data_IF_607973300165
#
_entry.id   IF_607973300165
#
_cell.length_a   1.000
_cell.length_b   1.000
_cell.length_c   1.000
_cell.angle_alpha   90.00
_cell.angle_beta   90.00
_cell.angle_gamma   90.00
#
_symmetry.space_group_name_H-M   'P 1'
#
loop_
_entity.id
_entity.type
_entity.pdbx_description
1 polymer ?
#
# COMPACT_ATOMS: atom_id res chain seq x y z
N UNK A 1 -0.16 -1.03 -6.31
CA UNK A 1 0.35 -0.31 -4.45
C UNK A 1 1.88 -0.24 -4.68
N UNK A 2 3.23 -0.74 -5.15
CA UNK A 2 4.50 -0.47 -4.89
C UNK A 2 4.65 0.89 -5.16
N UNK A 3 4.32 1.34 -6.63
CA UNK A 3 4.54 2.39 -6.75
C UNK A 3 3.63 3.91 -6.06
N UNK A 4 2.66 3.70 -5.24
CA UNK A 4 2.16 4.71 -4.76
C UNK A 4 3.02 4.85 -3.08
N UNK A 5 3.82 3.70 -2.41
CA UNK A 5 4.35 3.71 -1.58
C UNK A 5 5.52 4.25 -2.04
N UNK A 6 6.55 4.25 -2.72
CA UNK A 6 7.66 4.73 -3.73
C UNK A 6 7.37 5.87 -4.14
N UNK A 7 6.26 6.63 -4.66
CA UNK A 7 5.64 7.74 -5.12
C UNK A 7 5.58 8.87 -3.72
N UNK A 8 5.08 7.99 -2.62
CA UNK A 8 5.07 8.89 -1.16
C UNK A 8 6.65 9.03 -0.94
N UNK A 9 7.18 8.36 -0.53
CA UNK A 9 8.37 8.13 -0.41
C UNK A 9 9.29 9.58 -0.67
N UNK A 10 9.18 9.24 -2.39
CA UNK A 10 9.96 10.74 -3.22
C UNK A 10 8.88 12.19 -2.47
N UNK A 11 7.82 12.03 -2.54
CA UNK A 11 7.26 13.39 -2.18
C UNK A 11 7.73 13.99 -0.23
N UNK A 12 7.79 12.74 0.36
CA UNK A 12 8.02 13.01 1.53
C UNK A 12 9.60 13.17 1.84
N UNK A 13 10.81 12.95 0.95
CA UNK A 13 12.16 13.39 0.99
C UNK A 13 12.30 14.83 -0.07
N UNK A 14 11.13 15.39 -0.82
CA UNK A 14 11.09 16.35 -1.03
C UNK A 14 11.61 15.97 -2.89
N UNK A 15 11.72 15.40 -3.10
CA UNK A 15 12.47 15.05 -4.34
C UNK A 15 11.36 15.57 -5.80
N UNK A 16 10.02 15.43 -5.43
CA UNK A 16 9.22 15.40 -6.08
C UNK A 16 8.03 16.56 -5.66
N UNK A 17 7.31 17.46 -6.08
CA UNK A 17 6.36 18.29 -5.63
C UNK A 17 4.74 16.85 -5.90
N UNK A 18 3.62 17.65 -4.75
CA UNK A 18 2.15 16.61 -5.23
C UNK A 18 2.09 16.66 -6.63
N UNK A 19 1.91 17.47 -7.33
CA UNK A 19 1.24 17.66 -8.48
C UNK A 19 2.14 17.22 -9.58
N UNK A 20 3.79 16.93 -9.14
CA UNK A 20 4.41 16.19 -9.93
C UNK A 20 4.15 15.15 -9.86
N UNK A 21 3.51 14.09 -8.89
CA UNK A 21 3.96 13.05 -8.32
C UNK A 21 1.92 12.51 -8.93
N UNK A 22 1.00 13.52 -9.19
CA UNK A 22 0.14 13.33 -9.36
C UNK A 22 -0.37 13.16 -11.02
N UNK A 23 0.18 13.99 -11.88
CA UNK A 23 0.87 13.69 -13.23
C UNK A 23 1.80 12.60 -13.47
N UNK A 24 2.61 12.09 -12.57
CA UNK A 24 3.71 11.22 -13.01
C UNK A 24 2.21 10.06 -13.20
N UNK A 25 1.49 10.03 -11.83
CA UNK A 25 0.78 8.29 -11.96
C UNK A 25 -0.35 8.65 -13.04
N UNK A 26 -0.81 9.24 -13.41
CA UNK A 26 -1.95 10.08 -14.46
C UNK A 26 -1.42 9.54 -16.05
N UNK A 27 -0.21 9.72 -16.32
CA UNK A 27 0.37 9.11 -17.22
C UNK A 27 1.13 7.70 -16.94
N UNK A 28 1.51 7.03 -15.97
CA UNK A 28 1.98 6.01 -15.67
C UNK A 28 1.77 4.46 -16.13
N UNK A 29 0.12 4.39 -16.60
CA UNK A 29 -0.45 3.55 -16.96
C UNK A 29 -0.05 3.26 -18.62
N UNK A 30 0.08 4.25 -19.26
CA UNK A 30 0.54 4.70 -20.93
C UNK A 30 2.25 4.48 -20.84
N UNK A 31 3.01 4.71 -19.77
CA UNK A 31 4.06 4.63 -19.92
C UNK A 31 4.77 3.96 -20.22
N UNK A 32 5.69 3.65 -21.27
CA UNK A 32 6.74 2.17 -21.45
C UNK A 32 7.83 2.43 -20.66
N UNK A 33 8.59 1.92 -19.92
CA UNK A 33 9.93 1.48 -19.17
C UNK A 33 10.92 1.73 -20.26
N UNK A 34 11.90 2.27 -20.50
CA UNK A 34 12.63 2.00 -21.44
C UNK A 34 14.23 1.09 -20.69
N UNK A 35 15.15 0.27 -21.31
CA UNK A 35 16.16 -0.47 -21.13
C UNK A 35 16.57 0.40 -19.89
N UNK A 36 17.46 1.45 -20.29
CA UNK A 36 18.01 2.32 -18.88
C UNK A 36 17.71 2.61 -17.58
N UNK A 37 16.07 2.58 -17.84
CA UNK A 37 15.39 2.72 -16.27
C UNK A 37 15.52 1.14 -16.06
N UNK A 38 14.94 0.23 -16.59
CA UNK A 38 15.36 -1.29 -16.03
C UNK A 38 16.41 -1.91 -15.19
N UNK A 39 17.45 -1.39 -16.12
CA UNK A 39 19.15 -1.82 -15.91
C UNK A 39 19.53 -1.24 -14.76
N UNK A 40 19.09 0.08 -14.58
CA UNK A 40 19.33 0.83 -13.27
C UNK A 40 18.92 -0.24 -12.40
N UNK A 41 17.37 -0.40 -12.33
CA UNK A 41 16.59 -0.89 -11.26
C UNK A 41 17.15 -2.28 -10.91
N UNK A 42 17.78 -3.00 -11.88
CA UNK A 42 18.53 -4.14 -11.47
C UNK A 42 19.76 -3.82 -11.24
N UNK A 43 20.05 -2.92 -11.16
CA UNK A 43 21.55 -2.92 -10.68
C UNK A 43 22.93 -2.77 -11.96
N UNK A 44 22.57 -3.53 -12.84
CA UNK A 44 23.66 -3.57 -14.29
C UNK A 44 23.84 -2.57 -14.51
N UNK A 45 23.33 -0.86 -14.33
CA UNK A 45 23.98 -0.14 -15.02
C UNK A 45 23.58 1.11 -14.10
N UNK A 46 24.67 2.19 -13.99
CA UNK A 46 24.76 3.42 -13.55
C UNK A 46 24.11 4.32 -13.95
N UNK A 47 23.37 5.46 -13.55
CA UNK A 47 22.95 6.83 -13.75
C UNK A 47 23.49 6.99 -14.99
N UNK A 48 25.10 7.37 -14.54
CA UNK A 48 26.24 7.71 -15.33
C UNK A 48 26.64 6.83 -16.87
N UNK A 49 26.46 5.66 -16.78
CA UNK A 49 26.30 4.86 -17.77
C UNK A 49 25.09 4.42 -18.64
N UNK A 50 24.01 4.83 -18.13
CA UNK A 50 22.76 5.02 -19.00
C UNK A 50 22.74 6.45 -19.69
N UNK A 51 23.20 7.56 -18.93
CA UNK A 51 23.75 8.97 -19.71
C UNK A 51 24.67 8.47 -20.69
N UNK A 52 25.81 8.07 -20.51
CA UNK A 52 26.72 7.66 -21.65
C UNK A 52 26.62 7.21 -23.00
N UNK A 53 25.14 6.12 -22.63
CA UNK A 53 25.12 5.53 -23.80
C UNK A 53 23.71 6.53 -24.33
N UNK A 54 23.00 7.14 -23.80
CA UNK A 54 22.44 8.01 -24.70
C UNK A 54 23.07 9.23 -25.33
N UNK A 55 24.01 9.58 -24.69
CA UNK A 55 24.84 10.53 -25.24
C UNK A 55 25.58 9.47 -26.74
N UNK A 56 25.88 8.52 -27.21
CA UNK A 56 26.44 8.20 -27.64
C UNK A 56 25.40 7.76 -29.17
N UNK A 57 24.10 7.39 -28.48
CA UNK A 57 23.05 6.88 -29.63
C UNK A 57 22.44 8.31 -30.13
N UNK A 58 23.20 9.23 -29.77
CA UNK A 58 22.76 11.20 -30.65
C UNK A 58 23.74 10.55 -31.75
N UNK A 59 24.84 9.44 -31.54
CA UNK A 59 26.52 10.12 -32.53
C UNK A 59 26.25 8.25 -33.48
N UNK A 60 25.45 7.63 -32.97
CA UNK A 60 25.69 6.38 -33.77
C UNK A 60 24.28 6.14 -33.99
N UNK A 61 23.48 5.44 -34.95
CA UNK A 61 22.34 5.15 -35.33
C UNK A 61 22.35 3.52 -34.54
N UNK A 62 22.00 3.66 -33.58
CA UNK A 62 22.00 1.48 -32.93
C UNK A 62 21.37 1.74 -31.91
N UNK A 63 20.62 0.65 -31.65
CA UNK A 63 19.59 0.69 -30.44
C UNK A 63 20.58 1.10 -28.91
N UNK A 64 19.86 1.14 -27.92
CA UNK A 64 20.34 1.64 -26.69
C UNK A 64 20.77 0.10 -26.03
N UNK A 65 20.77 -1.38 -26.40
CA UNK A 65 21.11 -2.54 -25.86
C UNK A 65 22.35 -2.67 -26.53
N UNK A 66 22.68 -2.39 -27.89
CA UNK A 66 23.68 -2.90 -28.79
C UNK A 66 24.65 -1.70 -28.45
N UNK A 67 24.39 -0.61 -28.52
CA UNK A 67 25.17 0.69 -27.48
C UNK A 67 25.87 -0.11 -26.26
N UNK A 68 25.33 -0.59 -25.79
CA UNK A 68 25.60 -0.90 -24.22
C UNK A 68 26.20 -2.29 -24.10
N UNK A 69 26.30 -3.34 -24.96
CA UNK A 69 27.38 -4.21 -25.54
C UNK A 69 28.56 -3.82 -26.04
N UNK A 70 28.14 -2.87 -27.02
CA UNK A 70 29.34 -2.23 -27.90
C UNK A 70 30.49 -1.69 -26.01
N UNK A 71 30.04 -1.07 -25.72
CA UNK A 71 30.76 0.18 -24.59
C UNK A 71 30.83 -0.89 -23.82
N UNK A 72 30.96 -2.18 -23.78
CA UNK A 72 31.55 -3.56 -22.90
C UNK A 72 30.23 -3.30 -21.06
N UNK A 73 29.21 -2.54 -21.34
CA UNK A 73 28.69 -2.25 -20.27
C UNK A 73 27.57 -3.59 -19.84
N UNK A 74 26.84 -4.36 -20.93
CA UNK A 74 26.39 -5.11 -20.74
C UNK A 74 26.37 -6.46 -21.87
N UNK A 75 26.42 -7.74 -21.67
CA UNK A 75 26.15 -8.64 -22.36
C UNK A 75 25.08 -8.90 -23.05
N UNK A 76 24.61 -9.95 -24.27
CA UNK A 76 23.27 -9.85 -25.21
C UNK A 76 22.81 -10.85 -23.66
N UNK A 77 23.00 -11.93 -23.32
CA UNK A 77 22.52 -12.26 -22.41
C UNK A 77 21.34 -11.62 -21.16
N UNK A 78 22.41 -10.73 -20.75
CA UNK A 78 21.79 -9.09 -19.87
C UNK A 78 20.80 -8.86 -20.49
N UNK A 79 21.13 -8.44 -21.88
CA UNK A 79 19.98 -7.34 -22.22
C UNK A 79 18.81 -8.30 -23.08
N UNK A 80 18.95 -9.39 -22.81
CA UNK A 80 17.96 -10.45 -23.16
C UNK A 80 16.50 -10.27 -22.00
N UNK A 81 17.60 -11.02 -21.01
CA UNK A 81 17.31 -11.26 -19.58
C UNK A 81 16.28 -9.61 -19.19
N UNK A 82 16.59 -8.71 -19.38
CA UNK A 82 15.99 -7.20 -18.57
C UNK A 82 15.01 -7.19 -19.71
N UNK A 83 14.58 -7.56 -20.99
CA UNK A 83 13.77 -7.14 -21.89
C UNK A 83 12.58 -7.92 -21.49
N UNK A 84 12.90 -9.06 -20.93
CA UNK A 84 12.26 -10.53 -20.66
C UNK A 84 11.43 -10.06 -19.47
N UNK A 85 12.01 -9.02 -18.35
CA UNK A 85 11.16 -8.31 -17.12
C UNK A 85 9.75 -8.39 -17.89
N UNK A 86 8.73 -8.51 -17.24
CA UNK A 86 7.73 -7.38 -17.05
C UNK A 86 7.82 -6.29 -16.32
N UNK A 87 7.04 -5.15 -17.06
CA UNK A 87 6.80 -3.93 -16.89
C UNK A 87 6.45 -3.50 -14.97
N UNK A 88 6.52 -3.19 -14.30
CA UNK A 88 6.85 -2.96 -13.16
C UNK A 88 6.22 -1.76 -12.96
N UNK A 89 4.74 -1.19 -12.48
CA UNK A 89 3.90 0.08 -12.12
C UNK A 89 4.92 1.11 -11.41
N UNK A 90 6.25 0.74 -10.37
CA UNK A 90 7.19 1.83 -10.29
C UNK A 90 7.99 2.36 -11.10
N UNK A 91 8.49 1.55 -12.09
CA UNK A 91 9.40 2.15 -13.15
C UNK A 91 8.92 2.47 -14.20
N UNK A 92 7.43 2.24 -14.52
CA UNK A 92 6.46 3.06 -15.12
C UNK A 92 6.27 4.47 -14.71
N UNK A 93 6.48 4.32 -13.27
CA UNK A 93 6.62 6.09 -12.83
C UNK A 93 7.42 6.37 -12.53
N UNK A 94 8.38 6.01 -12.04
CA UNK A 94 10.44 6.49 -12.94
C UNK A 94 10.76 6.91 -13.65
N UNK A 95 9.60 6.73 -14.90
CA UNK A 95 10.15 6.53 -16.54
C UNK A 95 9.00 8.08 -16.35
N UNK A 96 8.24 8.14 -16.14
CA UNK A 96 7.18 8.79 -16.21
C UNK A 96 7.79 10.20 -15.77
N UNK A 97 8.85 10.47 -14.32
CA UNK A 97 9.01 11.24 -13.52
C UNK A 97 10.33 11.68 -14.32
N UNK A 98 11.25 11.17 -14.88
CA UNK A 98 12.56 11.09 -15.61
C UNK A 98 11.79 11.81 -17.34
N UNK A 99 11.10 11.19 -18.10
CA UNK A 99 10.61 11.87 -19.70
C UNK A 99 9.99 13.04 -19.03
N UNK A 100 9.70 13.42 -17.86
CA UNK A 100 8.65 14.62 -17.65
C UNK A 100 10.11 15.68 -17.25
N UNK A 101 11.16 15.56 -16.97
CA UNK A 101 12.41 16.02 -16.30
C UNK A 101 12.38 16.64 -14.94
N UNK A 102 11.30 16.04 -14.51
CA UNK A 102 11.30 16.13 -12.84
C UNK A 102 12.06 15.32 -12.17
N UNK A 103 12.93 14.47 -12.31
CA UNK A 103 13.82 13.69 -11.72
C UNK A 103 15.26 13.12 -12.85
N UNK A 104 16.09 13.29 -12.28
CA UNK A 104 17.68 12.90 -13.44
C UNK A 104 17.28 11.01 -13.08
N UNK A 105 17.97 10.20 -13.97
CA UNK A 105 18.66 9.24 -13.36
C UNK A 105 19.10 8.88 -12.42
N UNK A 106 19.67 9.74 -12.16
CA UNK A 106 20.53 9.62 -10.74
C UNK A 106 19.75 9.77 -9.55
N UNK A 107 19.23 11.07 -9.38
CA UNK A 107 18.39 11.18 -8.34
C UNK A 107 17.52 10.20 -8.37
N UNK A 108 17.03 9.53 -9.33
CA UNK A 108 15.96 7.89 -9.19
C UNK A 108 16.59 6.68 -8.68
N UNK A 109 17.96 6.81 -9.31
CA UNK A 109 18.84 5.46 -8.92
C UNK A 109 19.08 5.87 -7.10
N UNK A 110 19.45 6.68 -6.63
CA UNK A 110 19.71 7.42 -5.21
C UNK A 110 18.45 6.94 -4.72
N UNK A 111 17.08 7.67 -5.11
CA UNK A 111 15.90 7.23 -4.46
C UNK A 111 15.78 5.93 -4.28
N UNK A 112 15.92 4.93 -5.28
CA UNK A 112 15.82 3.67 -5.24
C UNK A 112 16.38 3.13 -4.17
N UNK A 113 17.80 3.62 -4.15
CA UNK A 113 18.89 2.76 -3.05
C UNK A 113 18.61 3.04 -1.75
N UNK A 114 17.99 4.12 -1.44
CA UNK A 114 17.26 5.13 0.06
C UNK A 114 16.13 4.15 -0.31
N UNK A 115 15.47 4.11 -0.29
CA UNK A 115 14.32 3.12 -0.51
C UNK A 115 14.19 1.87 0.29
N UNK A 116 15.71 1.25 -0.53
CA UNK A 116 16.16 -0.16 0.15
C UNK A 116 16.75 -0.22 1.54
N UNK A 117 17.21 0.59 1.64
CA UNK A 117 18.02 1.18 3.10
C UNK A 117 17.07 1.53 4.11
N UNK A 118 16.24 2.34 3.99
CA UNK A 118 15.02 2.83 5.00
C UNK A 118 14.70 1.30 4.90
N UNK A 119 14.05 1.29 4.18
CA UNK A 119 13.04 -0.34 4.87
C UNK A 119 13.82 -1.53 4.59
N UNK A 120 15.32 -1.66 5.17
CA UNK A 120 16.03 -2.57 5.25
C UNK A 120 15.61 -3.99 4.40
N UNK A 121 15.45 -3.47 3.40
CA UNK A 121 15.10 -4.78 2.44
C UNK A 121 16.43 -5.20 1.86
N UNK A 122 16.31 -6.44 1.83
CA UNK A 122 16.91 -7.51 0.74
C UNK A 122 16.97 -7.27 -0.58
N UNK A 123 17.94 -7.57 -0.91
CA UNK A 123 17.23 -7.99 -2.88
C UNK A 123 16.59 -8.82 -3.26
N UNK A 124 16.10 -9.76 -2.10
CA UNK A 124 15.21 -10.77 -2.78
C UNK A 124 13.86 -10.55 -2.37
N UNK A 125 13.67 -9.64 -1.06
CA UNK A 125 12.36 -9.20 -0.56
C UNK A 125 11.86 -7.74 -1.70
N UNK A 126 13.19 -7.04 -2.11
CA UNK A 126 12.84 -6.54 -2.68
C UNK A 126 12.18 -6.67 -4.34
N UNK A 127 12.89 -7.54 -4.66
CA UNK A 127 12.52 -8.33 -6.16
C UNK A 127 10.94 -8.55 -6.09
N UNK A 128 10.96 -9.40 -4.96
CA UNK A 128 9.73 -10.48 -4.65
C UNK A 128 8.69 -8.89 -4.43
N UNK A 129 8.68 -7.67 -3.59
CA UNK A 129 7.19 -6.36 -3.75
C UNK A 129 7.49 -6.20 -5.33
N UNK A 130 8.57 -6.00 -6.02
CA UNK A 130 8.49 -5.72 -7.22
C UNK A 130 7.97 -6.49 -8.26
N UNK A 131 7.70 -7.94 -8.09
CA UNK A 131 7.28 -8.80 -8.57
C UNK A 131 5.84 -8.84 -7.95
N UNK A 132 5.16 -8.21 -7.43
CA UNK A 132 3.77 -8.10 -7.12
C UNK A 132 3.76 -8.75 -5.37
N UNK A 133 4.30 -9.28 -5.00
CA UNK A 133 4.10 -9.89 -3.50
C UNK A 133 3.83 -8.69 -2.59
N UNK A 134 2.39 -9.26 -2.36
CA UNK A 134 1.71 -7.78 -1.50
C UNK A 134 2.19 -8.08 -0.13
N UNK A 135 1.92 -9.32 -0.02
CA UNK A 135 2.59 -9.90 1.67
C UNK A 135 3.89 -9.03 2.05
N UNK A 136 4.73 -9.42 1.31
CA UNK A 136 6.16 -8.40 2.05
C UNK A 136 6.29 -7.45 1.83
N UNK A 137 5.16 -6.56 1.22
CA UNK A 137 5.34 -5.26 0.93
C UNK A 137 4.99 -4.89 2.47
N UNK A 138 3.04 -5.14 2.42
CA UNK A 138 2.36 -5.21 3.89
C UNK A 138 3.35 -5.16 5.05
N UNK A 139 4.47 -6.17 5.16
CA UNK A 139 5.10 -6.59 6.23
C UNK A 139 6.16 -5.60 6.55
N UNK A 140 6.90 -5.24 5.41
CA UNK A 140 8.03 -3.92 5.17
C UNK A 140 7.10 -2.41 5.78
N UNK A 141 6.36 -2.41 5.38
CA UNK A 141 5.62 -1.53 5.41
C UNK A 141 4.98 -1.05 6.91
N UNK A 142 4.27 -1.80 7.23
CA UNK A 142 3.59 -1.67 8.42
C UNK A 142 4.12 -2.54 9.33
N UNK A 143 5.02 -3.41 9.47
CA UNK A 143 5.37 -3.86 10.18
C UNK A 143 7.01 -3.80 10.58
N UNK A 144 7.78 -3.29 10.02
CA UNK A 144 9.41 -2.73 10.48
C UNK A 144 9.35 -2.53 11.76
N UNK A 145 8.83 -1.53 12.23
CA UNK A 145 9.04 -0.62 13.45
C UNK A 145 7.65 -1.45 14.78
N UNK A 146 7.28 -3.00 14.13
CA UNK A 146 6.32 -2.87 15.54
C UNK A 146 6.53 -3.96 16.72
N UNK A 147 7.84 -3.42 17.23
CA UNK A 147 8.18 -4.25 18.32
C UNK A 147 6.76 -3.68 19.67
N UNK A 148 6.09 -2.48 19.56
CA UNK A 148 4.99 -2.16 20.19
C UNK A 148 3.59 -2.88 20.30
N UNK A 149 3.42 -3.93 18.91
CA UNK A 149 1.89 -4.53 18.74
C UNK A 149 2.03 -5.66 19.00
N UNK A 150 1.33 -6.44 20.18
CA UNK A 150 0.93 -8.22 20.49
C UNK A 150 0.90 -8.72 19.26
N UNK A 151 1.03 -9.97 19.02
CA UNK A 151 -0.12 -10.71 18.34
C UNK A 151 -1.27 -10.81 17.85
N UNK A 152 -2.01 -10.28 18.81
CA UNK A 152 -3.54 -10.64 18.33
C UNK A 152 -3.82 -9.37 17.71
N UNK A 153 -3.14 -7.99 17.77
CA UNK A 153 -3.58 -7.18 16.80
C UNK A 153 -2.58 -6.87 15.47
N UNK A 154 -1.44 -7.67 15.42
CA UNK A 154 -0.61 -7.66 14.37
C UNK A 154 -1.27 -8.67 13.39
N UNK A 155 -1.87 -9.86 13.82
CA UNK A 155 -2.77 -10.23 12.90
C UNK A 155 -3.83 -9.83 12.56
N UNK A 156 -4.21 -9.31 13.19
CA UNK A 156 -6.03 -8.90 12.93
C UNK A 156 -5.85 -7.57 11.67
N UNK A 157 -4.49 -6.59 12.13
CA UNK A 157 -4.11 -5.87 11.45
C UNK A 157 -3.55 -6.56 9.62
N UNK A 158 -2.54 -7.27 9.96
CA UNK A 158 -2.36 -8.18 8.10
C UNK A 158 -3.82 -8.70 7.78
N UNK A 159 -5.32 -9.40 8.91
CA UNK A 159 -5.70 -10.00 8.00
C UNK A 159 -6.41 -8.42 7.24
N UNK A 160 -6.96 -7.81 8.26
CA UNK A 160 -7.52 -6.37 7.42
C UNK A 160 -6.67 -5.61 6.33
N UNK A 161 -5.65 -5.59 6.17
CA UNK A 161 -4.40 -5.32 4.96
C UNK A 161 -4.84 -5.89 3.53
N UNK A 162 -4.62 -7.30 4.51
CA UNK A 162 -5.14 -8.50 2.39
C UNK A 162 -6.58 -8.43 2.55
N UNK A 163 -7.73 -8.52 3.49
CA UNK A 163 -9.00 -8.32 3.05
C UNK A 163 -8.96 -6.51 2.35
N UNK A 164 -9.11 -5.72 2.84
CA UNK A 164 -9.23 -4.70 2.17
C UNK A 164 -8.68 -4.83 0.83
N UNK A 165 -7.55 -4.69 0.42
CA UNK A 165 -7.06 -5.06 -1.02
C UNK A 165 -7.65 -6.07 -1.63
N UNK A 166 -7.94 -7.22 -1.45
CA UNK A 166 -8.60 -7.93 -1.85
C UNK A 166 -10.55 -7.65 -2.82
N UNK A 167 -10.85 -7.33 -1.29
CA UNK A 167 -12.45 -7.21 -1.64
C UNK A 167 -12.66 -5.33 -1.84
N UNK A 168 -11.52 -4.67 -1.43
CA UNK A 168 -12.42 -3.05 -2.19
C UNK A 168 -11.55 -2.31 -3.29
N UNK A 169 -10.03 -2.34 -2.92
CA UNK A 169 -9.35 -1.43 -3.84
C UNK A 169 -7.94 -2.57 -3.70
N UNK A 170 -7.08 -2.38 -4.77
CA UNK A 170 -5.52 -2.74 -4.99
C UNK A 170 -4.41 -1.43 -4.86
N UNK A 171 -5.41 -0.11 -5.41
CA UNK A 171 -4.59 1.00 -5.97
C UNK A 171 -4.32 1.78 -3.90
N UNK A 172 -4.59 1.46 -3.14
CA UNK A 172 -4.62 1.71 -1.78
C UNK A 172 -3.04 1.93 -1.19
N UNK A 173 -3.02 2.82 -0.07
CA UNK A 173 -2.19 2.94 0.47
C UNK A 173 -2.24 2.57 2.00
N UNK A 174 -2.00 2.24 2.94
CA UNK A 174 -2.13 1.88 4.36
C UNK A 174 -0.82 2.55 5.02
N UNK A 175 -1.14 3.52 6.05
CA UNK A 175 -0.83 3.90 7.37
C UNK A 175 -0.66 3.87 8.79
N UNK A 176 0.15 3.60 9.46
CA UNK A 176 -0.10 2.94 10.63
C UNK A 176 -0.34 4.14 11.70
N UNK A 177 -1.14 4.71 12.41
CA UNK A 177 -1.44 5.92 13.63
C UNK A 177 -1.78 5.79 14.43
N UNK A 178 -1.73 6.89 15.26
CA UNK A 178 -2.19 6.86 16.66
C UNK A 178 -3.38 6.79 16.69
N UNK A 179 -4.12 6.07 17.49
CA UNK A 179 -5.04 5.55 17.76
C UNK A 179 -5.97 7.29 18.86
N UNK A 180 -5.27 8.22 19.16
CA UNK A 180 -4.89 9.86 19.38
C UNK A 180 -5.36 10.42 18.52
N UNK A 181 -5.29 10.48 17.26
CA UNK A 181 -5.20 11.16 15.70
C UNK A 181 -6.87 10.54 15.37
N UNK A 182 -7.54 9.75 16.00
CA UNK A 182 -9.14 9.55 15.14
C UNK A 182 -9.75 10.31 16.38
N UNK A 183 -10.01 11.59 16.10
CA UNK A 183 -11.01 11.95 17.73
C UNK A 183 -12.31 11.54 17.52
N UNK A 184 -12.97 11.91 15.98
CA UNK A 184 -14.43 11.90 15.60
C UNK A 184 -13.64 11.88 13.49
N UNK A 185 -15.51 11.09 13.77
CA UNK A 185 -15.70 10.52 12.78
C UNK A 185 -16.81 10.94 11.82
N UNK A 186 -17.14 11.29 10.98
CA UNK A 186 -18.91 12.13 10.14
C UNK A 186 -19.38 10.67 10.42
N UNK A 187 -18.35 9.52 9.53
CA UNK A 187 -19.42 8.21 9.36
C UNK A 187 -18.30 7.29 10.50
N UNK A 188 -19.17 6.63 11.10
CA UNK A 188 -18.62 5.07 11.58
C UNK A 188 -19.27 3.93 11.60
N UNK A 189 -18.64 2.72 11.12
CA UNK A 189 -19.21 1.60 11.52
C UNK A 189 -18.30 0.90 12.23
N UNK A 190 -19.50 -0.06 13.52
CA UNK A 190 -18.52 -0.77 14.52
C UNK A 190 -18.70 -1.76 14.92
N UNK A 191 -18.42 -2.78 15.79
CA UNK A 191 -18.36 -4.03 15.53
C UNK A 191 -18.14 -4.51 17.31
N UNK A 192 -18.55 -5.32 17.85
CA UNK A 192 -17.98 -5.36 19.45
C UNK A 192 -17.80 -7.10 19.52
N UNK A 193 -16.59 -7.25 19.64
CA UNK A 193 -16.05 -8.75 20.03
C UNK A 193 -15.80 -9.21 21.35
N UNK A 194 -16.48 -10.53 21.60
CA UNK A 194 -16.32 -10.90 23.08
C UNK A 194 -15.64 -12.10 22.98
N UNK A 195 -14.98 -12.70 24.06
CA UNK A 195 -14.96 -14.12 24.67
C UNK A 195 -15.98 -14.32 25.95
N UNK A 196 -16.68 -15.63 25.49
CA UNK A 196 -17.58 -15.80 26.41
C UNK A 196 -17.28 -16.16 27.96
N UNK A 197 -16.09 -16.48 27.74
CA UNK A 197 -15.08 -16.46 29.13
C UNK A 197 -14.63 -15.16 29.61
N UNK A 198 -14.42 -14.40 29.18
CA UNK A 198 -13.82 -12.99 29.60
C UNK A 198 -15.58 -11.80 29.65
N UNK A 199 -14.68 -11.12 31.13
CA UNK A 199 -16.12 -9.72 31.71
C UNK A 199 -15.84 -8.52 29.88
N UNK A 200 -14.76 -8.54 29.45
CA UNK A 200 -14.57 -7.44 28.54
C UNK A 200 -15.01 -7.80 27.28
N UNK A 201 -15.18 -6.43 26.54
CA UNK A 201 -15.17 -6.65 24.88
C UNK A 201 -14.57 -5.61 24.62
N UNK A 202 -13.70 -6.51 23.27
CA UNK A 202 -12.91 -5.80 22.51
C UNK A 202 -14.00 -4.66 21.41
N UNK A 203 -13.90 -3.54 20.39
CA UNK A 203 -14.31 -2.64 19.52
C UNK A 203 -13.26 -2.80 18.42
N UNK A 204 -13.86 -3.17 17.28
CA UNK A 204 -13.36 -2.67 16.03
C UNK A 204 -14.25 -1.68 15.40
N UNK A 205 -13.68 -0.89 14.95
CA UNK A 205 -14.11 0.42 13.76
C UNK A 205 -13.24 0.94 12.92
N UNK A 206 -14.32 1.38 12.04
CA UNK A 206 -13.61 1.83 10.42
C UNK A 206 -14.92 3.11 10.45
N UNK A 207 -13.57 4.40 10.32
CA UNK A 207 -14.29 5.89 10.53
C UNK A 207 -13.65 6.40 9.19
N UNK A 208 -14.81 7.78 9.10
CA UNK A 208 -14.28 8.38 7.67
C UNK A 208 -15.19 9.29 7.61
N UNK A 209 -14.95 10.37 6.55
CA UNK A 209 -15.69 11.16 6.07
C UNK A 209 -17.02 10.35 4.90
N UNK A 210 -17.89 11.52 5.31
CA UNK A 210 -19.42 11.01 4.27
C UNK A 210 -19.09 10.48 2.94
N UNK A 211 -18.04 11.24 1.81
CA UNK A 211 -17.67 11.08 0.62
C UNK A 211 -16.62 9.54 0.56
N UNK A 212 -15.95 9.59 1.68
CA UNK A 212 -15.34 8.05 1.96
C UNK A 212 -15.84 7.02 1.80
N UNK A 213 -16.94 7.18 3.09
CA UNK A 213 -17.53 5.99 3.13
C UNK A 213 -18.81 5.62 1.62
N UNK A 214 -19.19 6.52 1.02
CA UNK A 214 -19.94 6.41 -0.12
C UNK A 214 -18.75 5.80 -0.96
N UNK A 215 -17.87 6.00 -1.15
CA UNK A 215 -16.45 5.97 -1.72
C UNK A 215 -16.09 3.75 -1.39
N UNK A 216 -16.29 3.79 -0.43
CA UNK A 216 -15.80 2.67 0.45
C UNK A 216 -16.88 1.70 -0.14
N UNK A 217 -18.56 2.00 0.40
CA UNK A 217 -19.38 1.38 -0.02
C UNK A 217 -19.30 0.95 -1.61
N UNK A 218 -19.33 1.72 -2.69
CA UNK A 218 -19.31 1.62 -3.79
C UNK A 218 -18.06 0.53 -4.26
N UNK A 219 -17.08 0.73 -3.76
CA UNK A 219 -16.12 -0.19 -4.35
C UNK A 219 -16.09 -1.32 -3.49
N UNK A 220 -16.74 -1.46 -2.28
CA UNK A 220 -17.26 -2.84 -1.74
C UNK A 220 -18.02 -3.92 -2.29
N UNK A 221 -19.03 -3.10 -2.82
CA UNK A 221 -20.67 -3.51 -3.50
C UNK A 221 -20.88 -3.53 -4.67
N UNK A 222 -19.23 -2.84 -4.98
CA UNK A 222 -18.98 -2.92 -6.96
C UNK A 222 -19.98 -2.27 -8.19
N UNK A 223 -20.96 -1.37 -7.09
CA UNK A 223 -21.92 -0.73 -8.11
C UNK A 223 -21.91 0.83 -7.03
N UNK A 224 -22.17 2.31 -7.81
CA UNK A 224 -22.63 3.10 -7.81
C UNK A 224 -23.64 3.15 -6.31
N UNK A 225 -23.04 4.11 -5.20
CA UNK A 225 -23.22 4.57 -3.79
C UNK A 225 -23.19 6.09 -3.91
N UNK A 226 -24.16 7.36 -4.34
CA UNK A 226 -23.94 8.72 -4.31
C UNK A 226 -24.67 8.97 -3.48
N UNK A 227 -25.34 8.26 -2.38
CA UNK A 227 -25.99 9.39 -1.14
C UNK A 227 -26.04 8.34 -0.05
N UNK A 228 -25.68 8.65 1.04
CA UNK A 228 -26.16 8.02 2.46
C UNK A 228 -27.59 7.41 2.59
N UNK A 229 -27.52 6.13 3.36
CA UNK A 229 -28.30 5.32 2.93
C UNK A 229 -28.33 3.90 3.10
N UNK A 230 -29.54 3.29 3.39
CA UNK A 230 -29.44 1.70 3.89
C UNK A 230 -28.00 0.57 3.06
N UNK A 231 -27.86 1.01 1.87
CA UNK A 231 -27.34 0.62 0.93
C UNK A 231 -25.74 1.35 1.48
N UNK A 232 -25.05 2.10 1.92
CA UNK A 232 -24.01 2.62 2.30
C UNK A 232 -23.87 1.64 3.54
N UNK A 233 -24.67 1.44 4.44
CA UNK A 233 -24.67 1.16 5.86
C UNK A 233 -24.13 -0.39 5.89
N UNK A 234 -25.65 -0.72 4.69
CA UNK A 234 -25.12 -2.70 4.79
C UNK A 234 -23.57 -2.50 4.25
N UNK A 235 -23.61 -1.91 2.98
CA UNK A 235 -21.92 -2.38 2.33
C UNK A 235 -20.98 -2.24 3.27
N UNK A 236 -20.47 -1.02 3.89
CA UNK A 236 -19.81 -0.57 5.24
C UNK A 236 -19.76 -1.66 6.03
N UNK A 237 -21.59 -1.73 6.86
CA UNK A 237 -21.50 -2.99 8.14
C UNK A 237 -20.84 -4.21 7.62
N UNK A 238 -21.08 -5.14 6.19
CA UNK A 238 -20.84 -6.17 5.98
C UNK A 238 -19.31 -6.25 5.37
N UNK A 239 -18.56 -5.36 5.12
CA UNK A 239 -17.59 -4.81 5.04
C UNK A 239 -16.54 -5.39 6.78
N UNK A 240 -17.28 -4.69 7.51
CA UNK A 240 -16.33 -5.32 8.25
C UNK A 240 -16.96 -6.33 8.95
N UNK A 241 -18.25 -6.56 9.12
CA UNK A 241 -18.69 -8.38 9.54
C UNK A 241 -17.58 -9.39 8.80
N UNK A 242 -17.51 -9.07 7.86
CA UNK A 242 -16.61 -10.48 6.67
C UNK A 242 -15.55 -9.94 7.54
N UNK A 243 -14.52 -8.88 7.80
CA UNK A 243 -13.41 -8.79 8.54
C UNK A 243 -13.42 -9.55 9.65
N UNK A 244 -14.21 -9.02 10.40
CA UNK A 244 -14.24 -9.85 11.83
C UNK A 244 -14.63 -11.40 11.70
N UNK A 245 -15.58 -11.89 11.34
CA UNK A 245 -15.80 -13.20 10.88
C UNK A 245 -14.84 -13.96 10.47
N UNK A 246 -13.74 -13.79 9.47
CA UNK A 246 -12.30 -14.33 9.14
C UNK A 246 -11.99 -14.60 10.70
N UNK A 247 -11.86 -12.90 11.06
CA UNK A 247 -10.51 -13.33 12.27
C UNK A 247 -10.94 -14.25 13.40
N UNK A 248 -12.48 -14.46 13.25
CA UNK A 248 -12.73 -15.06 14.44
C UNK A 248 -12.38 -16.77 13.86
N UNK A 249 -12.54 -17.15 12.67
CA UNK A 249 -12.54 -18.51 12.42
C UNK A 249 -10.81 -18.40 12.43
N UNK A 250 -9.90 -17.73 12.05
CA UNK A 250 -8.49 -17.88 11.91
C UNK A 250 -8.04 -18.07 13.78
N UNK A 251 -8.97 -17.54 14.95
CA UNK A 251 -8.82 -17.94 16.39
C UNK A 251 -9.10 -19.10 16.80
N UNK A 252 -10.02 -19.55 15.83
CA UNK A 252 -10.90 -20.91 16.50
C UNK A 252 -9.76 -22.16 15.66
N UNK A 253 -9.22 -21.53 14.96
CA UNK A 253 -8.08 -22.83 14.89
C UNK A 253 -6.85 -22.72 15.79
N UNK A 254 -6.73 -21.90 16.34
CA UNK A 254 -5.85 -21.91 17.77
C UNK A 254 -6.79 -22.00 19.20
N UNK A 255 -7.64 -22.77 19.28
CA UNK A 255 -8.50 -23.22 20.44
C UNK A 255 -9.16 -21.74 21.20
N UNK A 256 -8.94 -20.59 20.44
CA UNK A 256 -9.11 -18.80 21.20
C UNK A 256 -11.05 -18.97 20.17
N UNK A 257 -12.09 -19.21 20.83
CA UNK A 257 -13.30 -18.80 20.94
C UNK A 257 -14.19 -17.45 21.15
N UNK A 258 -14.34 -16.82 19.90
CA UNK A 258 -14.46 -15.17 19.93
C UNK A 258 -16.20 -15.26 19.37
N UNK A 259 -16.72 -14.44 19.89
CA UNK A 259 -18.39 -14.08 19.05
C UNK A 259 -18.39 -12.81 18.55
N UNK A 260 -19.12 -12.21 17.88
CA UNK A 260 -19.74 -10.86 17.54
C UNK A 260 -20.80 -10.24 17.67
N UNK A 261 -20.74 -9.30 17.69
CA UNK A 261 -22.41 -9.06 18.26
C UNK A 261 -22.83 -8.20 16.55
N UNK A 262 -23.80 -7.88 16.39
CA UNK A 262 -24.14 -7.28 15.02
C UNK A 262 -23.63 -5.59 14.93
N UNK A 263 -23.05 -5.62 13.58
CA UNK A 263 -22.60 -4.23 13.32
C UNK A 263 -23.14 -2.85 13.59
N UNK A 264 -22.92 -1.95 13.79
CA UNK A 264 -23.90 -1.03 13.81
C UNK A 264 -22.89 0.42 12.69
N UNK A 265 -23.83 0.89 12.19
CA UNK A 265 -23.13 2.33 11.61
C UNK A 265 -23.97 3.51 11.78
N UNK A 266 -23.43 4.51 11.94
CA UNK A 266 -23.40 6.08 12.60
C UNK A 266 -22.97 7.04 11.92
N UNK A 267 -23.96 7.77 12.02
CA UNK A 267 -23.64 9.14 11.81
C UNK A 267 -22.73 9.98 13.20
N UNK A 268 -21.18 10.43 12.76
CA UNK A 268 -21.10 11.44 13.91
C UNK A 268 -20.23 10.27 15.15
N UNK A 269 -19.35 10.69 15.41
CA UNK A 269 -18.74 9.84 17.16
C UNK A 269 -17.42 9.45 16.51
N UNK A 270 -16.66 9.75 18.24
CA UNK A 270 -15.41 8.82 18.47
C UNK A 270 -15.44 7.68 18.46
N UNK A 271 -14.44 7.01 18.16
CA UNK A 271 -14.15 5.36 18.78
C UNK A 271 -14.59 4.87 20.56
N UNK A 272 -15.85 4.00 20.60
CA UNK A 272 -15.72 4.05 22.04
C UNK A 272 -16.10 2.68 22.38
N UNK A 273 -15.32 2.23 23.22
CA UNK A 273 -15.14 0.54 23.56
C UNK A 273 -14.85 0.33 24.68
N UNK A 274 -14.78 -0.18 25.56
CA UNK A 274 -14.88 -0.81 26.52
C UNK A 274 -13.30 -1.04 27.09
N UNK A 275 -12.46 -1.23 25.93
CA UNK A 275 -11.23 -1.80 26.25
C UNK A 275 -10.60 -0.18 25.25
N UNK A 276 -9.63 0.39 25.35
CA UNK A 276 -8.38 1.45 25.13
C UNK A 276 -8.61 0.97 23.37
N UNK A 277 -8.10 1.85 22.88
CA UNK A 277 -7.83 1.61 21.29
C UNK A 277 -6.18 1.54 21.03
N UNK A 278 -5.62 0.47 20.95
CA UNK A 278 -4.65 0.40 20.51
C UNK A 278 -3.90 0.43 18.89
N UNK A 279 -4.87 -0.02 18.05
CA UNK A 279 -4.05 0.57 16.50
C UNK A 279 -4.93 1.34 16.04
N UNK A 280 -4.78 2.02 14.90
CA UNK A 280 -4.95 2.97 13.92
C UNK A 280 -4.53 2.31 13.14
N UNK A 281 -5.35 1.99 11.79
CA UNK A 281 -4.88 2.01 10.72
C UNK A 281 -5.36 2.86 9.56
N UNK A 282 -4.74 3.90 9.00
CA UNK A 282 -5.10 4.68 7.61
C UNK A 282 -5.19 3.69 6.84
N UNK A 283 -6.72 3.58 5.66
CA UNK A 283 -6.63 3.24 4.58
C UNK A 283 -6.64 4.93 3.86
N UNK A 284 -5.84 4.87 2.46
CA UNK A 284 -5.71 5.93 1.88
C UNK A 284 -6.15 5.71 0.25
N UNK A 285 -7.21 5.98 -0.36
CA UNK A 285 -7.17 5.29 -1.56
C UNK A 285 -7.22 6.86 -2.74
N UNK A 286 -7.95 6.71 -4.09
CA UNK A 286 -8.02 8.18 -4.93
C UNK A 286 -9.07 8.52 -4.42
N UNK A 287 -8.76 9.79 -4.14
CA UNK A 287 -10.01 10.75 -3.33
C UNK A 287 -10.49 10.08 -2.00
N UNK A 288 -10.25 9.00 -1.64
CA UNK A 288 -10.74 8.69 0.04
C UNK A 288 -9.81 8.19 0.96
N UNK A 289 -10.74 8.58 2.08
CA UNK A 289 -9.28 8.06 2.93
C UNK A 289 -10.30 7.30 4.23
N UNK A 290 -9.90 6.41 5.06
CA UNK A 290 -11.32 5.67 6.18
C UNK A 290 -9.25 5.50 7.21
N UNK A 291 -10.32 5.13 8.74
CA UNK A 291 -9.60 4.53 8.83
C UNK A 291 -9.78 3.40 9.62
N UNK A 292 -9.20 2.24 10.25
CA UNK A 292 -9.72 1.46 10.91
C UNK A 292 -8.74 1.65 11.97
N UNK A 293 -9.91 1.81 13.30
CA UNK A 293 -9.41 1.49 15.17
C UNK A 293 -10.17 0.12 15.40
N UNK A 294 -9.00 -0.20 16.59
CA UNK A 294 -8.83 -1.81 17.02
C UNK A 294 -8.73 -1.56 18.55
N UNK A 295 -9.82 -1.96 19.31
CA UNK A 295 -9.13 -1.69 20.84
C UNK A 295 -8.45 -3.21 20.95
N UNK A 296 -7.79 -3.18 21.98
CA UNK A 296 -6.93 -3.83 22.75
C UNK A 296 -7.40 -5.47 22.90
N UNK A 297 -7.39 -5.89 21.92
CA UNK A 297 -7.84 -7.40 21.20
C UNK A 297 -7.15 -8.60 22.13
N UNK A 298 -5.76 -8.33 22.60
CA UNK A 298 -5.28 -9.17 23.46
C UNK A 298 -5.99 -9.29 24.57
N UNK A 299 -6.51 -8.42 25.23
CA UNK A 299 -7.63 -8.94 26.72
C UNK A 299 -8.70 -9.89 26.28
N UNK A 300 -8.84 -10.87 24.94
CA UNK A 300 -9.90 -11.49 24.71
C UNK A 300 -9.32 -12.68 24.57
N UNK A 301 -7.91 -12.90 24.18
CA UNK A 301 -7.41 -13.76 23.60
C UNK A 301 -6.42 -14.75 24.33
#
# INVERSE_FOLDING_TARGET
MFALYFGQFLLNRGLISASALEQAISVQKQTRVRLGVMAINHGFLTAAQVEEIHLQQTKIDKKFGEIAVMLGYLNNELVDAILSTQQNAHLALGQALIDQGLISYEAFADALHQYKLEYSLSDEQFESIINGSIETLLEVVLFKDSSDYGQAISDYIRLFAKNIIRFVDSGIRLELGSPDDAAEFAWKAEQKLKNAALPAAGMTAIGGSEVSFLKLASLYAQEPVEQPGEMMEASVGELLNLHNGIYLVNLSVRDVELEMEPQSVTRGGGFSGELPATAAVRVIGDHWSVTLMVSDLAALV
#
